data_IF_137109532913
#
_entry.id   IF_137109532913
#
_cell.length_a   1.000
_cell.length_b   1.000
_cell.length_c   1.000
_cell.angle_alpha   90.00
_cell.angle_beta   90.00
_cell.angle_gamma   90.00
#
_symmetry.space_group_name_H-M   'P 1'
#
loop_
_entity.id
_entity.type
_entity.pdbx_description
1 polymer ?
#
# COMPACT_ATOMS: atom_id res chain seq x y z
N UNK A 1 -10.31 3.75 14.24
CA UNK A 1 -9.20 3.81 12.99
C UNK A 1 -7.79 4.38 13.10
N UNK A 2 -7.82 5.36 13.61
CA UNK A 2 -6.39 6.46 14.33
C UNK A 2 -6.10 5.84 15.17
N UNK A 3 -6.36 5.27 16.59
CA UNK A 3 -6.18 4.56 17.06
C UNK A 3 -5.36 3.08 17.22
N UNK A 4 -5.56 2.57 16.19
CA UNK A 4 -5.20 1.18 15.74
C UNK A 4 -3.55 1.41 15.43
N UNK A 5 -2.86 2.30 14.95
CA UNK A 5 -1.58 1.95 14.52
C UNK A 5 -0.63 2.08 15.51
N UNK A 6 -0.61 3.13 16.75
CA UNK A 6 -0.11 3.62 17.92
C UNK A 6 -0.36 2.52 19.18
N UNK A 7 -1.35 1.61 18.77
CA UNK A 7 -1.60 0.53 19.92
C UNK A 7 -0.82 -0.94 19.37
N UNK A 8 -0.47 -1.27 18.27
CA UNK A 8 0.69 -2.00 17.22
C UNK A 8 1.95 -1.45 17.94
N UNK A 9 2.06 -0.16 17.41
CA UNK A 9 3.96 0.44 17.22
C UNK A 9 4.12 0.56 18.85
N UNK A 10 3.04 -0.02 19.78
CA UNK A 10 3.40 0.71 21.09
C UNK A 10 4.88 -0.02 21.40
N UNK A 11 4.83 -1.98 20.85
CA UNK A 11 5.80 -2.63 21.00
C UNK A 11 7.04 -2.35 20.37
N UNK A 12 7.25 -1.57 18.76
CA UNK A 12 8.29 -1.01 18.54
C UNK A 12 8.91 -0.03 18.93
N UNK A 13 8.07 0.99 19.63
CA UNK A 13 8.68 2.16 20.50
C UNK A 13 9.20 1.40 21.84
N UNK A 14 9.08 0.51 22.22
CA UNK A 14 9.18 -0.16 23.65
C UNK A 14 8.81 -0.11 24.65
N UNK A 15 7.47 0.53 24.68
CA UNK A 15 6.19 0.25 25.57
C UNK A 15 6.27 -1.47 26.04
N UNK A 16 6.22 -1.51 27.44
CA UNK A 16 5.95 -2.55 28.04
C UNK A 16 4.60 -3.30 27.93
N UNK A 17 3.69 -2.50 27.43
CA UNK A 17 2.13 -3.08 27.15
C UNK A 17 1.17 -2.13 26.27
N UNK A 18 0.21 -2.69 25.69
CA UNK A 18 -0.80 -1.72 24.90
C UNK A 18 -1.84 -2.15 25.45
N UNK A 19 -3.20 -1.85 24.60
CA UNK A 19 -4.13 -2.25 25.35
C UNK A 19 -5.05 -2.82 23.85
N UNK A 20 -5.18 -3.87 24.23
CA UNK A 20 -6.58 -4.73 23.19
C UNK A 20 -7.60 -5.20 23.81
N UNK A 21 -8.88 -5.64 23.27
CA UNK A 21 -10.41 -6.13 23.99
C UNK A 21 -10.36 -7.29 23.90
N UNK A 22 -10.88 -7.88 24.91
CA UNK A 22 -11.27 -9.47 24.99
C UNK A 22 -12.07 -9.83 23.71
N UNK A 23 -13.07 -8.90 22.89
CA UNK A 23 -13.88 -9.18 21.70
C UNK A 23 -14.11 -7.96 20.91
N UNK A 24 -14.12 -8.14 19.76
CA UNK A 24 -14.46 -7.06 18.59
C UNK A 24 -15.41 -6.42 18.88
N UNK A 25 -16.91 -7.16 18.79
CA UNK A 25 -17.97 -6.03 19.63
C UNK A 25 -17.69 -5.54 21.09
N UNK A 26 -16.60 -5.49 21.87
CA UNK A 26 -16.70 -5.02 23.07
C UNK A 26 -15.94 -3.95 23.28
N UNK A 27 -15.39 -3.11 22.11
CA UNK A 27 -14.30 -2.84 21.87
C UNK A 27 -14.66 -1.13 22.65
N UNK A 28 -13.96 -0.62 22.95
CA UNK A 28 -14.25 0.18 24.58
C UNK A 28 -13.70 1.76 24.13
N UNK A 29 -12.83 1.59 22.86
CA UNK A 29 -12.26 3.13 22.00
C UNK A 29 -11.99 2.64 20.79
N UNK A 30 -12.04 3.99 19.56
CA UNK A 30 -12.05 3.46 18.71
C UNK A 30 -10.72 3.05 18.40
N UNK A 31 -10.76 2.25 17.07
CA UNK A 31 -9.12 1.43 16.75
C UNK A 31 -8.89 0.33 17.34
N UNK A 32 -9.57 0.17 18.40
CA UNK A 32 -8.75 -0.44 19.44
C UNK A 32 -9.36 -2.49 18.75
N UNK A 33 -8.29 -3.08 18.42
CA UNK A 33 -8.30 -4.50 18.22
C UNK A 33 -8.43 -5.16 19.29
N UNK A 34 -9.00 -6.24 18.99
CA UNK A 34 -9.16 -7.52 19.51
C UNK A 34 -8.06 -8.58 20.11
N UNK A 35 -7.58 -9.19 21.49
CA UNK A 35 -6.64 -9.53 21.52
C UNK A 35 -6.48 -10.54 20.76
N UNK A 36 -7.23 -11.58 20.01
CA UNK A 36 -6.96 -12.41 18.83
C UNK A 36 -6.43 -11.54 17.27
N UNK A 37 -6.97 -10.42 16.92
CA UNK A 37 -6.54 -9.59 16.03
C UNK A 37 -4.92 -9.44 16.47
N UNK A 38 -4.45 -8.82 17.59
CA UNK A 38 -3.41 -8.60 18.08
C UNK A 38 -2.08 -9.73 17.98
N UNK A 39 -2.51 -11.10 17.88
CA UNK A 39 -1.92 -12.05 18.44
C UNK A 39 -2.20 -12.56 16.31
N UNK A 40 -3.34 -12.98 16.37
CA UNK A 40 -3.28 -13.90 14.80
C UNK A 40 -3.13 -13.17 13.43
N UNK A 41 -2.77 -11.74 13.47
CA UNK A 41 -2.35 -10.59 12.50
C UNK A 41 -1.30 -9.99 12.52
N UNK A 42 -0.75 -9.76 13.96
CA UNK A 42 0.46 -8.86 13.89
C UNK A 42 1.31 -9.24 15.04
N UNK A 43 0.90 -11.19 15.44
CA UNK A 43 2.10 -11.52 16.79
C UNK A 43 2.49 -10.39 17.30
N UNK A 44 1.76 -9.61 18.07
CA UNK A 44 1.82 -9.05 18.89
C UNK A 44 3.67 -9.39 20.05
N UNK A 45 3.33 -10.25 20.73
CA UNK A 45 4.20 -10.55 21.54
C UNK A 45 5.45 -10.82 21.29
N UNK A 46 5.75 -10.98 19.65
CA UNK A 46 6.91 -11.16 19.50
C UNK A 46 7.42 -9.61 18.78
N UNK A 47 6.71 -8.60 18.82
CA UNK A 47 7.39 -7.31 18.62
C UNK A 47 7.76 -6.65 19.06
N UNK A 48 9.42 -6.00 18.75
CA UNK A 48 10.17 -5.21 19.23
C UNK A 48 10.76 -4.45 18.93
N UNK A 49 11.85 -3.49 19.47
CA UNK A 49 12.38 -2.46 18.64
C UNK A 49 13.03 -2.41 17.63
N UNK A 50 13.27 -3.58 17.25
CA UNK A 50 14.22 -4.19 16.34
C UNK A 50 13.22 -4.59 15.06
N UNK A 51 12.46 -4.53 15.21
CA UNK A 51 11.15 -4.71 13.95
C UNK A 51 11.23 -3.16 13.40
N UNK A 52 11.32 -3.48 11.75
CA UNK A 52 11.20 -2.59 10.48
C UNK A 52 9.66 -1.96 10.24
N UNK A 53 8.63 -0.94 10.08
CA UNK A 53 7.81 -0.59 10.20
C UNK A 53 7.25 -0.40 8.05
N UNK A 54 6.34 -1.13 8.06
CA UNK A 54 5.57 -0.86 6.62
C UNK A 54 3.71 -0.77 7.37
N UNK A 55 3.43 -0.52 5.72
CA UNK A 55 1.98 0.10 6.43
C UNK A 55 1.83 0.26 5.16
N UNK A 56 -0.14 0.61 4.75
CA UNK A 56 -0.69 1.06 3.82
C UNK A 56 -1.42 2.40 4.31
N UNK A 57 -1.51 3.57 3.37
CA UNK A 57 -1.89 4.86 3.62
C UNK A 57 -3.08 4.91 2.98
N UNK A 58 -4.73 5.43 3.52
CA UNK A 58 -5.58 5.76 2.77
C UNK A 58 -6.83 6.42 3.54
N UNK A 59 -7.93 7.16 2.86
CA UNK A 59 -8.81 7.43 3.81
C UNK A 59 -10.02 7.03 2.74
N UNK A 60 -11.10 6.69 3.47
CA UNK A 60 -10.97 5.55 4.74
C UNK A 60 -10.26 4.73 4.52
N UNK A 61 -9.71 3.64 5.17
CA UNK A 61 -8.64 2.75 5.38
C UNK A 61 -9.44 1.15 6.10
N UNK A 62 -10.21 1.09 6.62
CA UNK A 62 -10.90 -0.08 7.48
C UNK A 62 -11.01 -1.12 6.81
N UNK A 63 -11.52 -1.35 5.16
CA UNK A 63 -11.67 -2.26 4.64
C UNK A 63 -9.99 -3.04 3.76
N UNK A 64 -9.29 -2.79 4.38
CA UNK A 64 -7.96 -3.07 3.48
C UNK A 64 -7.71 -4.64 4.24
N UNK A 65 -7.64 -5.49 3.25
CA UNK A 65 -6.87 -6.42 3.49
C UNK A 65 -5.36 -7.07 3.94
N UNK A 66 -4.56 -5.49 3.39
CA UNK A 66 -2.96 -5.46 3.32
C UNK A 66 -2.37 -6.41 4.60
N UNK A 67 -3.20 -5.27 5.88
CA UNK A 67 -1.96 -6.00 6.53
C UNK A 67 -2.16 -7.28 6.98
N UNK A 68 -3.42 -8.22 6.96
CA UNK A 68 -3.46 -9.49 6.82
C UNK A 68 -2.46 -10.48 6.27
N UNK A 69 -2.39 -9.83 4.68
CA UNK A 69 -1.74 -11.05 3.84
C UNK A 69 0.10 -10.42 3.95
N UNK A 70 0.59 -9.23 4.42
CA UNK A 70 1.90 -8.77 4.16
C UNK A 70 2.10 -9.09 5.94
N UNK A 71 1.35 -8.78 7.24
CA UNK A 71 2.06 -9.49 8.60
C UNK A 71 2.28 -11.05 8.51
N UNK A 72 1.09 -11.56 7.33
CA UNK A 72 1.35 -13.40 7.41
C UNK A 72 2.42 -13.62 6.43
N UNK A 73 3.09 -12.88 5.07
CA UNK A 73 4.23 -13.23 4.59
C UNK A 73 5.23 -12.95 5.65
N UNK A 74 5.65 -11.85 6.44
CA UNK A 74 6.51 -11.57 7.19
C UNK A 74 6.73 -12.96 8.06
N UNK A 75 5.66 -13.15 8.79
CA UNK A 75 5.81 -14.03 9.76
C UNK A 75 6.54 -15.62 8.99
N UNK A 76 5.97 -15.84 7.87
CA UNK A 76 6.46 -16.91 6.99
C UNK A 76 7.81 -17.11 6.89
N UNK A 77 8.35 -15.52 6.08
CA UNK A 77 9.82 -15.70 6.55
C UNK A 77 10.78 -15.19 7.13
N UNK A 78 10.38 -15.38 8.33
CA UNK A 78 11.30 -14.99 9.83
C UNK A 78 11.20 -13.80 9.57
N UNK A 79 10.66 -12.27 9.48
CA UNK A 79 11.06 -11.33 9.21
C UNK A 79 10.80 -10.72 9.87
N UNK A 80 11.58 -9.75 11.01
CA UNK A 80 11.15 -8.59 11.94
C UNK A 80 10.52 -7.17 11.23
N UNK A 81 9.51 -7.95 10.97
CA UNK A 81 8.53 -6.66 10.22
C UNK A 81 7.28 -6.51 10.53
N UNK A 82 6.64 -5.61 10.53
CA UNK A 82 4.97 -5.17 10.81
C UNK A 82 4.54 -4.11 9.61
N UNK A 83 3.48 -4.57 9.18
CA UNK A 83 2.68 -3.80 8.23
C UNK A 83 1.55 -3.28 8.83
N UNK A 84 1.22 -2.26 8.99
CA UNK A 84 0.08 -0.99 9.79
C UNK A 84 -0.50 -0.49 8.79
N UNK A 85 -2.22 -0.44 9.64
CA UNK A 85 -2.90 0.60 8.03
C UNK A 85 -3.04 1.95 9.09
N UNK A 86 -2.37 2.58 8.47
CA UNK A 86 -2.73 4.07 8.52
C UNK A 86 -3.62 4.83 7.80
N UNK A 87 -4.74 5.86 8.35
CA UNK A 87 -5.65 6.48 7.72
C UNK A 87 -5.37 8.04 7.90
N UNK A 88 -5.03 8.22 6.90
CA UNK A 88 -4.29 9.19 6.58
C UNK A 88 -5.23 10.84 6.27
N UNK A 89 -6.23 11.71 6.59
CA UNK A 89 -6.50 12.61 5.76
C UNK A 89 -5.58 13.28 4.07
N UNK A 90 -6.51 13.69 3.52
CA UNK A 90 -5.51 14.36 2.48
C UNK A 90 -5.15 15.47 3.00
N UNK A 91 -5.10 16.42 4.30
CA UNK A 91 -4.91 17.80 4.58
C UNK A 91 -3.65 17.40 5.20
N UNK A 92 -3.71 16.18 5.92
CA UNK A 92 -2.47 15.60 6.67
C UNK A 92 -1.47 14.95 6.12
N UNK A 93 -1.78 14.68 4.78
CA UNK A 93 -0.80 13.60 4.48
C UNK A 93 0.78 14.16 3.85
N UNK A 94 0.77 15.53 3.44
CA UNK A 94 2.15 16.04 3.55
C UNK A 94 2.83 16.04 4.81
N UNK A 95 2.30 16.57 6.16
CA UNK A 95 2.67 16.42 7.35
C UNK A 95 3.23 15.08 7.98
N UNK A 96 2.29 14.25 7.71
CA UNK A 96 2.87 12.49 8.07
C UNK A 96 3.73 11.82 7.28
N UNK A 97 4.42 12.07 5.74
CA UNK A 97 5.00 11.86 5.22
C UNK A 97 6.21 12.21 6.12
N UNK A 98 6.38 13.41 6.29
CA UNK A 98 7.22 14.23 6.78
C UNK A 98 7.98 13.37 8.31
N UNK A 99 7.15 12.83 8.78
CA UNK A 99 6.75 11.87 10.21
C UNK A 99 7.16 10.67 10.16
N UNK A 100 7.62 10.17 8.68
CA UNK A 100 7.34 8.45 8.12
C UNK A 100 8.91 7.93 9.26
N UNK A 101 9.61 9.17 8.42
CA UNK A 101 11.16 8.66 8.57
C UNK A 101 11.67 8.42 10.78
N UNK A 102 10.47 9.64 11.42
CA UNK A 102 10.67 9.44 13.17
C UNK A 102 10.29 8.51 13.06
N UNK A 103 8.92 7.87 12.70
CA UNK A 103 8.55 6.54 12.75
C UNK A 103 9.49 4.82 12.63
N UNK A 104 10.41 5.74 11.90
CA UNK A 104 10.67 4.24 11.19
C UNK A 104 10.11 3.62 10.06
N UNK A 105 9.44 3.95 9.90
CA UNK A 105 8.46 3.71 8.54
C UNK A 105 9.35 3.31 7.31
N UNK A 106 9.78 2.17 6.71
CA UNK A 106 10.34 1.92 5.68
C UNK A 106 9.71 1.91 4.38
N UNK A 107 8.52 1.56 4.32
CA UNK A 107 8.00 1.41 3.02
C UNK A 107 6.51 1.59 3.05
N UNK A 108 5.53 1.65 2.41
CA UNK A 108 4.31 2.13 2.04
C UNK A 108 3.88 1.41 0.46
N UNK A 109 2.61 1.22 1.03
CA UNK A 109 1.00 0.88 -0.29
C UNK A 109 0.74 2.35 0.26
N UNK A 110 0.05 2.72 -1.37
CA UNK A 110 -0.26 4.36 -1.29
C UNK A 110 -1.74 3.66 -2.06
N UNK A 111 -2.88 4.04 -1.47
CA UNK A 111 -4.10 3.50 -1.61
C UNK A 111 -5.30 4.88 -1.79
N UNK A 112 -6.49 5.31 -1.98
CA UNK A 112 -7.11 6.03 -2.40
C UNK A 112 -7.37 6.38 -1.08
N UNK A 113 -7.35 8.18 -1.00
CA UNK A 113 -7.51 8.58 -2.75
C UNK A 113 -5.88 9.53 -2.72
N UNK A 114 -4.85 8.89 -1.78
CA UNK A 114 -3.19 9.63 -2.18
C UNK A 114 -2.28 9.41 -3.11
N UNK A 115 -2.61 8.33 -4.03
CA UNK A 115 -1.77 7.85 -5.28
C UNK A 115 -1.35 9.31 -5.61
N UNK A 116 -2.06 10.06 -6.37
CA UNK A 116 -1.77 11.13 -7.23
C UNK A 116 -1.07 12.22 -6.62
N UNK A 117 -1.40 12.64 -5.48
CA UNK A 117 -0.57 14.05 -4.09
C UNK A 117 0.83 13.32 -3.69
N UNK A 118 0.89 12.57 -3.52
CA UNK A 118 2.47 11.64 -2.99
C UNK A 118 3.40 12.06 -4.40
N UNK A 119 2.89 11.79 -5.41
CA UNK A 119 4.36 11.99 -6.44
C UNK A 119 5.00 13.68 -5.76
N UNK A 120 4.45 14.54 -5.57
CA UNK A 120 4.83 15.73 -5.11
C UNK A 120 6.02 15.42 -3.62
N UNK A 121 5.74 14.23 -2.59
CA UNK A 121 6.53 14.06 -1.82
C UNK A 121 7.49 12.86 -2.07
N UNK A 122 7.76 12.15 -3.42
CA UNK A 122 8.73 11.55 -3.73
C UNK A 122 9.89 12.64 -4.44
N UNK A 123 11.15 12.20 -4.21
CA UNK A 123 12.35 12.66 -4.58
C UNK A 123 12.65 12.14 -5.71
N UNK A 124 12.01 10.83 -5.96
CA UNK A 124 12.71 10.17 -7.40
C UNK A 124 11.32 9.20 -7.36
N UNK A 125 10.84 9.00 -8.41
CA UNK A 125 9.92 8.43 -9.04
C UNK A 125 10.56 7.81 -10.42
N UNK A 126 9.94 6.46 -10.49
CA UNK A 126 10.10 5.49 -11.62
C UNK A 126 9.86 5.86 -12.74
N UNK A 127 10.30 6.12 -13.66
CA UNK A 127 9.79 6.89 -15.57
C UNK A 127 8.47 6.62 -15.64
N UNK A 128 8.15 5.08 -15.39
CA UNK A 128 6.78 4.78 -15.24
C UNK A 128 5.60 5.53 -15.04
N UNK A 129 6.05 6.27 -13.59
CA UNK A 129 5.08 6.43 -12.89
C UNK A 129 4.65 7.66 -13.25
N UNK A 130 5.86 8.71 -14.37
CA UNK A 130 5.24 9.94 -14.85
C UNK A 130 4.14 9.95 -16.02
N UNK A 131 4.36 8.96 -16.78
CA UNK A 131 3.27 8.57 -17.56
C UNK A 131 2.08 8.25 -17.01
N UNK A 132 1.91 7.42 -15.71
CA UNK A 132 0.96 6.70 -15.30
C UNK A 132 0.26 8.24 -14.75
N UNK A 133 0.93 8.71 -13.99
CA UNK A 133 0.68 10.22 -13.37
C UNK A 133 -0.29 9.05 -11.62
N UNK A 134 0.23 8.32 -10.93
CA UNK A 134 0.09 7.64 -9.59
C UNK A 134 1.05 6.63 -9.39
N UNK A 135 1.20 6.95 -8.20
CA UNK A 135 2.31 6.28 -7.01
C UNK A 135 0.96 5.08 -5.99
N UNK A 136 1.78 3.95 -6.18
CA UNK A 136 0.88 3.27 -5.59
C UNK A 136 1.80 2.25 -4.00
N UNK A 137 3.37 2.76 -4.59
CA UNK A 137 4.13 2.44 -3.29
C UNK A 137 5.10 3.10 -3.28
N UNK A 138 5.58 3.39 -1.82
CA UNK A 138 6.97 4.71 -1.40
C UNK A 138 8.07 3.75 -0.89
N UNK A 139 8.93 3.91 -0.90
CA UNK A 139 10.12 3.42 0.19
C UNK A 139 11.06 4.87 0.22
N UNK A 140 11.53 4.13 1.85
CA UNK A 140 11.61 5.34 2.28
C UNK A 140 13.76 4.55 3.20
N UNK A 141 14.57 5.16 1.94
CA UNK A 141 15.67 4.97 1.89
C UNK A 141 16.48 5.24 3.18
N UNK A 142 17.79 4.73 3.51
CA UNK A 142 18.40 5.10 4.70
C UNK A 142 18.95 6.48 4.54
N UNK A 143 19.38 7.22 3.67
CA UNK A 143 19.62 8.73 3.20
C UNK A 143 18.84 9.79 3.17
N UNK A 144 17.53 9.26 2.98
CA UNK A 144 16.16 9.73 3.65
C UNK A 144 15.75 10.72 1.99
N UNK A 145 16.27 9.37 0.96
CA UNK A 145 15.77 9.62 -0.04
C UNK A 145 14.14 8.46 -0.22
N UNK A 146 13.06 9.64 -0.42
CA UNK A 146 11.89 9.02 -0.63
C UNK A 146 11.57 8.78 -2.15
N UNK A 147 11.40 7.38 -2.47
CA UNK A 147 11.15 6.40 -3.87
C UNK A 147 9.42 6.37 -4.06
N UNK A 148 9.38 6.60 -5.09
CA UNK A 148 7.90 6.50 -5.67
C UNK A 148 7.51 5.02 -6.40
N UNK A 149 7.10 4.17 -6.95
CA UNK A 149 6.71 3.28 -7.91
C UNK A 149 5.07 2.87 -7.99
N UNK A 150 4.79 2.24 -8.97
CA UNK A 150 3.84 1.82 -9.78
C UNK A 150 3.56 0.65 -10.17
N UNK A 151 2.81 -0.41 -8.77
CA UNK A 151 3.13 -1.69 -9.28
C UNK A 151 1.65 -1.92 -10.05
N UNK A 152 0.89 -1.52 -10.13
CA UNK A 152 -0.50 -1.52 -10.77
C UNK A 152 -0.48 -1.88 -11.99
N UNK A 153 0.27 -1.31 -12.36
CA UNK A 153 0.75 -1.53 -14.05
C UNK A 153 1.21 -2.91 -14.60
N UNK A 154 2.28 -2.93 -14.19
CA UNK A 154 3.08 -4.39 -14.05
C UNK A 154 2.05 -5.65 -13.81
N UNK A 155 1.54 -5.55 -12.60
CA UNK A 155 0.32 -6.76 -12.08
C UNK A 155 -0.89 -6.99 -12.82
N UNK A 156 -1.26 -5.70 -13.38
CA UNK A 156 -2.37 -5.60 -14.72
C UNK A 156 -1.90 -6.30 -16.09
N UNK A 157 -0.92 -5.74 -16.26
CA UNK A 157 -0.17 -6.00 -17.60
C UNK A 157 0.35 -7.83 -18.05
N UNK A 158 0.79 -8.34 -17.10
CA UNK A 158 1.19 -9.58 -16.66
C UNK A 158 -0.16 -10.65 -16.38
N UNK A 159 -0.65 -10.25 -15.83
CA UNK A 159 -2.16 -10.29 -15.49
C UNK A 159 -2.79 -10.97 -16.91
N UNK A 160 -3.19 -9.94 -17.72
CA UNK A 160 -3.85 -9.56 -19.19
C UNK A 160 -3.24 -10.95 -19.93
N UNK A 161 -1.52 -10.47 -20.05
CA UNK A 161 -0.98 -11.74 -21.10
C UNK A 161 -0.92 -12.41 -20.77
N UNK A 162 -1.33 -13.26 -19.55
CA UNK A 162 -1.06 -14.74 -19.23
C UNK A 162 -2.61 -15.54 -19.84
N UNK A 163 -3.47 -14.57 -19.30
CA UNK A 163 -5.07 -15.42 -19.90
C UNK A 163 -4.92 -14.99 -21.41
N UNK A 164 -4.55 -14.45 -22.25
CA UNK A 164 -4.04 -14.13 -23.64
C UNK A 164 -3.24 -14.65 -24.19
N UNK A 165 -2.58 -16.24 -23.67
CA UNK A 165 -1.36 -16.86 -24.19
C UNK A 165 -0.75 -16.13 -24.88
N UNK A 166 -0.23 -15.52 -23.85
CA UNK A 166 1.18 -14.52 -24.20
C UNK A 166 2.80 -14.86 -23.79
N UNK A 167 3.55 -14.96 -24.12
CA UNK A 167 4.97 -14.99 -23.09
C UNK A 167 5.01 -13.45 -22.69
N UNK A 168 4.96 -13.80 -21.26
CA UNK A 168 5.00 -12.41 -20.51
C UNK A 168 6.47 -11.89 -20.86
N UNK A 169 7.93 -12.37 -21.23
CA UNK A 169 8.74 -12.10 -21.50
C UNK A 169 8.55 -11.84 -23.10
N UNK A 170 7.96 -11.98 -23.98
CA UNK A 170 8.36 -11.34 -25.30
C UNK A 170 6.96 -10.36 -25.44
N UNK A 171 7.50 -9.30 -26.38
CA UNK A 171 7.57 -8.05 -26.40
C UNK A 171 5.74 -7.81 -27.29
N UNK A 172 4.59 -8.44 -26.82
CA UNK A 172 3.50 -8.48 -27.50
C UNK A 172 2.39 -7.21 -27.78
N UNK A 173 2.57 -7.35 -28.89
CA UNK A 173 1.62 -6.09 -29.44
C UNK A 173 0.64 -6.47 -28.98
N UNK A 174 -0.29 -5.55 -28.73
CA UNK A 174 -1.71 -5.44 -28.46
C UNK A 174 -2.45 -4.60 -29.91
N UNK A 175 -2.06 -4.08 -30.87
CA UNK A 175 -2.37 -3.36 -31.95
C UNK A 175 -3.83 -4.47 -32.27
N UNK A 176 -4.97 -3.39 -32.39
CA UNK A 176 -5.92 -3.90 -33.16
C UNK A 176 -7.14 -3.84 -31.81
N UNK A 177 -6.71 -4.68 -30.39
CA UNK A 177 -7.33 -4.29 -29.65
C UNK A 177 -7.84 -4.06 -29.22
N UNK A 178 -8.90 -3.44 -28.70
CA UNK A 178 -10.05 -2.20 -28.46
C UNK A 178 -10.13 -3.13 -27.00
N UNK A 179 -10.00 -2.14 -25.43
CA UNK A 179 -10.23 -2.27 -24.30
C UNK A 179 -10.85 -1.31 -23.60
N UNK A 180 -12.05 -1.65 -23.00
CA UNK A 180 -12.55 -0.92 -22.25
C UNK A 180 -12.41 -1.08 -21.09
N UNK A 181 -12.31 0.13 -20.14
CA UNK A 181 -12.08 0.43 -18.75
C UNK A 181 -13.25 0.71 -18.09
N UNK A 182 -14.27 0.20 -17.28
CA UNK A 182 -15.19 0.67 -16.58
C UNK A 182 -14.47 1.53 -14.97
N UNK A 183 -14.39 2.72 -15.01
CA UNK A 183 -13.95 3.74 -14.25
C UNK A 183 -12.61 4.17 -14.53
N UNK A 184 -12.61 5.54 -13.72
CA UNK A 184 -11.16 6.18 -13.94
C UNK A 184 -10.61 7.11 -13.03
N UNK A 185 -10.05 5.87 -12.06
CA UNK A 185 -8.90 6.03 -10.51
C UNK A 185 -7.91 5.91 -11.03
N UNK A 186 -7.17 5.84 -9.88
CA UNK A 186 -6.21 6.06 -9.79
C UNK A 186 -5.32 4.40 -10.61
N UNK A 187 -6.12 3.26 -10.27
CA UNK A 187 -5.67 1.55 -11.22
C UNK A 187 -6.06 1.89 -12.44
N UNK A 188 -7.36 2.60 -13.03
CA UNK A 188 -7.29 2.78 -14.69
C UNK A 188 -6.60 2.99 -15.27
N UNK A 189 -6.06 4.51 -14.71
CA UNK A 189 -4.73 5.06 -14.96
C UNK A 189 -3.87 4.32 -15.76
N UNK A 190 -3.12 3.20 -14.56
CA UNK A 190 -1.89 2.59 -14.89
C UNK A 190 -2.35 1.63 -15.91
N UNK A 191 -3.68 0.46 -16.21
CA UNK A 191 -4.06 -0.26 -17.02
C UNK A 191 -4.12 0.46 -18.30
N UNK A 192 -5.10 1.79 -18.35
CA UNK A 192 -4.81 2.54 -19.48
C UNK A 192 -3.61 3.06 -20.34
N UNK A 193 -2.81 3.39 -19.51
CA UNK A 193 -0.97 3.55 -20.09
C UNK A 193 -0.68 1.84 -20.41
N UNK A 194 -0.92 1.07 -19.49
CA UNK A 194 -0.28 -0.28 -20.08
C UNK A 194 -0.80 -0.94 -21.64
N UNK A 195 -2.03 -0.76 -21.68
CA UNK A 195 -2.98 -0.80 -22.94
C UNK A 195 -2.25 0.14 -24.20
N UNK A 196 -2.59 0.67 -23.93
CA UNK A 196 -2.06 2.07 -24.53
C UNK A 196 -0.11 1.89 -25.34
N UNK A 197 0.45 1.58 -24.58
CA UNK A 197 1.78 1.49 -24.74
C UNK A 197 1.81 0.09 -25.36
N UNK A 198 1.42 -1.01 -25.31
CA UNK A 198 1.15 -1.81 -25.79
C UNK A 198 0.67 -1.77 -27.59
N UNK A 199 -0.60 -0.86 -27.82
CA UNK A 199 -1.10 -0.41 -28.95
C UNK A 199 -2.36 -0.80 -29.02
N UNK A 200 -2.66 -1.02 -28.15
CA UNK A 200 -4.04 -0.93 -27.69
C UNK A 200 -5.25 0.17 -27.95
N UNK A 201 -6.35 0.00 -28.08
CA UNK A 201 -7.14 1.44 -28.51
C UNK A 201 -8.41 1.51 -27.09
N UNK A 202 -7.94 2.59 -26.35
CA UNK A 202 -8.47 2.19 -24.86
C UNK A 202 -9.64 3.16 -24.83
N UNK A 203 -10.51 2.92 -24.41
CA UNK A 203 -11.68 3.81 -24.18
C UNK A 203 -11.85 3.54 -22.88
N UNK A 204 -12.28 4.56 -21.97
CA UNK A 204 -12.67 4.93 -20.57
C UNK A 204 -14.23 5.23 -20.16
N UNK A 205 -15.06 4.66 -19.45
CA UNK A 205 -16.09 5.40 -18.79
C UNK A 205 -16.08 5.42 -17.49
N UNK A 206 -16.52 6.75 -16.87
CA UNK A 206 -16.77 6.82 -15.27
C UNK A 206 -18.25 7.15 -15.18
N UNK A 207 -18.44 7.25 -14.60
CA UNK A 207 -20.03 8.04 -13.39
C UNK A 207 -19.41 9.45 -12.95
#
# INVERSE_FOLDING_TARGET
EIGTPTRILAGVSGAPFTYATFHQDRSLAPGQLSYRQMQDIYQYDSIDQDYEVFGVIADPIGHSLSPIIHNAAFQQMGMKRVYVPFRIPQADLGKWIQHCRTLGVRGLSVTIPHKEAVISKCNKVEAIVRGIGAVNTMVFDDDGTVRGYNTDYRAAMDSLLRVLDADPDKERSLKGVKALILGAGGVSKAIAFGLAKKGATVVITSR
#
